data_IF_666883090338
#
_entry.id   IF_666883090338
#
_cell.length_a   1.000
_cell.length_b   1.000
_cell.length_c   1.000
_cell.angle_alpha   90.00
_cell.angle_beta   90.00
_cell.angle_gamma   90.00
#
_symmetry.space_group_name_H-M   'P 1'
#
loop_
_entity.id
_entity.type
_entity.pdbx_description
1 polymer ?
#
# COMPACT_ATOMS: atom_id res chain seq x y z
N UNK A 1 -2.67 -14.15 -28.45
CA UNK A 1 -0.94 -14.97 -28.02
C UNK A 1 -1.58 -15.32 -25.73
N UNK A 2 -0.86 -15.83 -25.12
CA UNK A 2 -1.43 -16.49 -23.91
C UNK A 2 -0.24 -15.24 -23.10
N UNK A 3 1.01 -14.85 -23.81
CA UNK A 3 2.38 -14.04 -23.26
C UNK A 3 2.00 -12.25 -23.74
N UNK A 4 0.64 -12.48 -24.35
CA UNK A 4 0.28 -10.80 -24.62
C UNK A 4 0.29 -10.06 -23.43
N UNK A 5 1.21 -9.28 -23.33
CA UNK A 5 0.93 -8.08 -22.03
C UNK A 5 0.44 -6.84 -22.48
N UNK A 6 -1.03 -6.36 -22.34
CA UNK A 6 -1.37 -5.38 -22.91
C UNK A 6 -0.64 -3.93 -22.30
N UNK A 7 -0.17 -4.22 -21.44
CA UNK A 7 0.77 -2.93 -20.30
C UNK A 7 2.40 -2.93 -20.60
N UNK A 8 2.56 -3.60 -21.97
CA UNK A 8 4.20 -3.41 -22.17
C UNK A 8 4.46 -1.68 -22.81
N UNK A 9 3.71 -0.99 -22.93
CA UNK A 9 3.63 -0.16 -23.54
C UNK A 9 3.63 1.33 -22.60
N UNK A 10 4.64 1.94 -22.99
CA UNK A 10 4.93 3.64 -22.22
C UNK A 10 3.56 4.17 -22.23
N UNK A 11 2.72 4.62 -21.74
CA UNK A 11 1.30 5.05 -21.02
C UNK A 11 2.13 6.43 -20.69
N UNK A 12 1.59 7.97 -21.18
CA UNK A 12 2.56 9.12 -20.64
C UNK A 12 2.11 9.44 -18.96
N UNK A 13 2.76 9.34 -18.36
CA UNK A 13 2.91 9.67 -16.99
C UNK A 13 2.77 11.27 -16.85
N UNK A 14 1.75 11.47 -15.56
CA UNK A 14 1.79 13.24 -15.96
C UNK A 14 3.32 12.80 -15.12
N UNK A 15 3.85 14.70 -14.69
CA UNK A 15 4.91 14.49 -13.31
C UNK A 15 4.48 14.25 -12.23
N UNK A 16 5.73 13.70 -11.47
CA UNK A 16 5.44 12.99 -10.17
C UNK A 16 5.28 14.42 -9.54
N UNK A 17 4.49 14.53 -8.52
CA UNK A 17 4.07 15.45 -7.55
C UNK A 17 5.38 15.76 -6.46
N UNK A 18 5.81 17.18 -7.07
CA UNK A 18 7.11 17.49 -5.84
C UNK A 18 6.23 17.35 -4.81
N UNK A 19 7.37 17.07 -3.69
CA UNK A 19 7.13 17.09 -2.18
C UNK A 19 8.07 18.13 -1.58
N UNK A 20 7.43 19.00 -0.51
CA UNK A 20 8.60 19.33 0.25
C UNK A 20 9.78 18.76 0.38
N UNK A 21 10.51 19.46 -0.15
CA UNK A 21 11.90 19.21 0.19
C UNK A 21 12.35 19.45 1.64
N UNK A 22 11.98 19.81 2.78
CA UNK A 22 12.21 20.37 4.10
C UNK A 22 11.13 19.16 4.74
N UNK A 23 11.17 18.79 5.19
CA UNK A 23 10.45 17.40 6.28
C UNK A 23 10.79 18.00 7.24
N UNK A 24 9.60 18.12 8.42
CA UNK A 24 9.59 18.41 10.01
C UNK A 24 10.05 17.17 10.18
N UNK A 25 10.39 17.45 11.15
CA UNK A 25 10.18 15.76 12.68
C UNK A 25 8.79 15.40 12.42
N UNK A 26 8.46 14.11 12.23
CA UNK A 26 7.14 13.38 12.05
C UNK A 26 6.99 13.70 10.57
N UNK A 27 7.50 14.17 9.80
CA UNK A 27 6.92 14.61 8.19
C UNK A 27 7.67 13.77 7.22
N UNK A 28 8.25 12.91 8.18
CA UNK A 28 9.13 12.02 6.77
C UNK A 28 8.71 10.89 6.73
N UNK A 29 8.18 10.04 5.47
CA UNK A 29 7.92 8.84 5.42
C UNK A 29 8.80 8.01 5.04
N UNK A 30 8.90 7.00 5.51
CA UNK A 30 9.53 5.62 4.98
C UNK A 30 8.24 4.46 4.94
N UNK A 31 8.66 3.58 3.76
CA UNK A 31 7.91 2.76 3.36
C UNK A 31 8.66 1.41 4.63
N UNK A 32 8.39 0.72 5.36
CA UNK A 32 8.85 -0.52 6.61
C UNK A 32 8.37 -1.36 5.82
N UNK A 33 7.71 -1.74 4.91
CA UNK A 33 7.75 -3.07 4.22
C UNK A 33 6.63 -3.07 4.24
N UNK A 34 5.37 -4.56 3.48
CA UNK A 34 4.05 -5.22 3.42
C UNK A 34 4.42 -6.18 3.13
N UNK A 35 3.15 -7.27 3.28
CA UNK A 35 2.95 -8.64 3.37
C UNK A 35 1.41 -8.52 2.93
N UNK A 36 1.86 -9.58 1.80
CA UNK A 36 0.44 -9.74 0.67
C UNK A 36 0.07 -11.25 1.08
N UNK A 37 -1.10 -11.48 1.69
CA UNK A 37 -1.92 -12.80 1.29
C UNK A 37 -2.56 -12.51 0.26
N UNK A 38 -3.42 -13.89 -0.64
CA UNK A 38 -3.76 -14.08 -1.57
C UNK A 38 -5.37 -15.18 -1.18
N UNK A 39 -6.02 -14.98 -1.21
CA UNK A 39 -7.35 -15.97 -1.10
C UNK A 39 -8.15 -16.17 -2.94
N UNK A 40 -9.29 -15.98 -3.11
CA UNK A 40 -9.45 -16.61 -3.96
C UNK A 40 -9.08 -15.80 -5.58
N UNK A 41 -8.91 -16.51 -6.86
CA UNK A 41 -8.17 -15.74 -7.74
C UNK A 41 -8.85 -14.80 -8.77
N UNK A 42 -8.43 -13.23 -8.49
CA UNK A 42 -8.54 -12.29 -9.32
C UNK A 42 -9.18 -12.53 -10.83
N UNK A 43 -10.63 -12.52 -11.21
CA UNK A 43 -10.44 -12.70 -12.69
C UNK A 43 -10.88 -11.23 -13.68
N UNK A 44 -10.47 -11.39 -14.93
CA UNK A 44 -10.83 -10.44 -15.40
C UNK A 44 -12.85 -10.00 -15.34
N UNK A 45 -13.12 -8.88 -15.35
CA UNK A 45 -14.72 -8.52 -15.34
C UNK A 45 -15.22 -8.78 -13.50
N UNK A 46 -14.52 -9.26 -12.34
CA UNK A 46 -14.33 -8.55 -11.43
C UNK A 46 -14.82 -7.26 -11.09
N UNK A 47 -15.47 -6.92 -10.11
CA UNK A 47 -15.59 -6.05 -9.39
C UNK A 47 -15.24 -6.00 -7.86
N UNK A 48 -13.95 -5.41 -7.89
CA UNK A 48 -13.24 -5.04 -6.70
C UNK A 48 -13.42 -4.38 -5.35
N UNK A 49 -13.94 -4.35 -4.52
CA UNK A 49 -14.04 -3.36 -3.29
C UNK A 49 -12.54 -3.29 -2.30
N UNK A 50 -12.21 -2.18 -2.38
CA UNK A 50 -11.13 -1.97 -1.14
C UNK A 50 -11.62 -1.38 0.23
N UNK A 51 -11.56 -2.03 1.36
CA UNK A 51 -11.54 -1.05 2.38
C UNK A 51 -10.05 -1.04 2.92
N UNK A 52 -9.87 -0.03 4.00
CA UNK A 52 -8.63 -0.24 4.53
C UNK A 52 -8.99 0.52 5.82
N UNK A 53 -7.67 -0.09 6.96
CA UNK A 53 -7.62 -0.06 8.29
C UNK A 53 -6.75 0.24 9.04
N UNK A 54 -6.43 1.10 10.08
CA UNK A 54 -5.06 1.17 11.02
C UNK A 54 -5.72 0.10 11.92
N UNK A 55 -4.69 -0.95 11.94
CA UNK A 55 -5.03 -2.23 12.93
C UNK A 55 -4.05 -2.21 13.60
N UNK A 56 -2.83 -1.55 13.95
CA UNK A 56 -1.67 -1.57 15.05
C UNK A 56 -0.89 0.11 14.80
N UNK A 57 -0.52 0.86 15.86
CA UNK A 57 0.76 1.46 15.56
C UNK A 57 1.57 1.34 17.46
N UNK A 58 3.09 1.55 16.88
CA UNK A 58 3.88 1.63 17.98
C UNK A 58 4.62 2.79 17.69
N UNK A 59 4.92 2.90 18.85
CA UNK A 59 6.79 4.36 19.00
C UNK A 59 7.79 3.64 19.38
N UNK A 60 8.87 4.27 19.54
CA UNK A 60 10.17 3.74 19.13
C UNK A 60 10.94 5.21 19.48
N UNK A 61 11.83 5.37 20.21
CA UNK A 61 12.57 6.62 20.33
C UNK A 61 14.59 5.75 19.20
N UNK A 62 14.10 5.90 17.77
CA UNK A 62 15.47 5.71 17.71
C UNK A 62 16.25 6.59 17.42
N UNK A 63 17.70 6.32 16.51
CA UNK A 63 18.47 7.39 16.08
C UNK A 63 18.27 8.91 15.64
N UNK A 64 17.40 8.77 14.54
CA UNK A 64 16.66 9.94 13.98
C UNK A 64 15.42 10.87 15.33
N UNK A 65 15.24 10.51 16.25
CA UNK A 65 13.91 10.95 17.34
C UNK A 65 12.51 9.53 17.52
N UNK A 66 11.85 10.45 17.79
CA UNK A 66 10.55 9.63 17.96
C UNK A 66 9.81 9.20 16.85
N UNK A 67 9.91 7.98 16.91
CA UNK A 67 9.13 7.03 15.62
C UNK A 67 8.47 6.40 15.61
N UNK A 68 7.13 6.40 14.69
CA UNK A 68 5.90 5.95 14.93
C UNK A 68 6.30 4.98 13.35
N UNK A 69 5.78 3.47 14.08
CA UNK A 69 5.49 2.69 12.80
C UNK A 69 3.80 2.51 13.04
N UNK A 70 3.20 2.82 12.11
CA UNK A 70 1.63 2.35 11.59
C UNK A 70 1.30 0.77 10.64
N UNK A 71 0.68 0.27 10.64
CA UNK A 71 0.17 -1.10 10.23
C UNK A 71 -0.84 -0.82 9.89
N UNK A 72 -1.23 -0.61 8.67
CA UNK A 72 -2.37 -0.48 7.86
C UNK A 72 -3.08 -1.84 6.86
N UNK A 73 -3.93 -1.99 7.12
CA UNK A 73 -4.58 -3.73 6.18
C UNK A 73 -5.87 -2.83 5.47
N UNK A 74 -5.63 -3.42 4.19
CA UNK A 74 -6.09 -3.46 3.28
C UNK A 74 -6.64 -4.17 2.36
N UNK A 75 -7.74 -4.70 2.82
CA UNK A 75 -8.77 -6.00 2.53
C UNK A 75 -9.61 -5.53 0.72
N UNK A 76 -9.13 -6.77 -0.01
CA UNK A 76 -9.78 -6.58 -1.67
C UNK A 76 -10.79 -7.54 -1.31
N UNK A 77 -12.09 -7.33 -1.67
CA UNK A 77 -13.20 -8.62 -1.78
C UNK A 77 -14.07 -8.48 -2.87
N UNK A 78 -14.34 -9.58 -3.83
CA UNK A 78 -14.84 -9.33 -4.75
C UNK A 78 -16.44 -9.15 -5.14
N UNK A 79 -17.21 -8.70 -5.97
CA UNK A 79 -18.58 -8.83 -5.83
C UNK A 79 -19.61 -9.45 -5.28
N UNK A 80 -19.12 -10.71 -5.11
CA UNK A 80 -19.66 -11.78 -4.15
C UNK A 80 -18.93 -11.87 -2.65
N UNK A 81 -18.27 -10.77 -2.08
CA UNK A 81 -17.99 -11.06 -0.69
C UNK A 81 -16.69 -11.88 -0.37
N UNK A 82 -16.47 -12.59 -1.28
CA UNK A 82 -15.08 -13.43 -1.43
C UNK A 82 -13.98 -12.30 -1.19
N UNK A 83 -13.03 -12.76 -0.23
CA UNK A 83 -11.46 -11.96 0.50
C UNK A 83 -10.63 -12.49 -0.95
N UNK A 84 -10.38 -11.20 -1.86
CA UNK A 84 -9.18 -11.68 -3.37
C UNK A 84 -7.61 -11.44 -2.79
N UNK A 85 -7.73 -10.56 -1.77
CA UNK A 85 -6.45 -10.10 -1.09
C UNK A 85 -6.15 -9.31 0.28
N UNK A 86 -5.64 -9.56 0.88
CA UNK A 86 -5.18 -8.63 2.35
C UNK A 86 -3.71 -8.32 2.12
N UNK A 87 -3.58 -7.13 2.47
CA UNK A 87 -1.90 -6.73 2.71
C UNK A 87 -2.33 -5.68 3.82
N UNK A 88 -1.25 -6.51 4.85
CA UNK A 88 -0.45 -5.52 6.21
C UNK A 88 0.86 -4.60 5.48
N UNK A 89 0.45 -3.07 5.73
CA UNK A 89 1.25 -2.24 4.71
C UNK A 89 2.01 -2.04 6.56
N UNK A 90 3.44 -1.66 6.38
CA UNK A 90 4.22 -0.60 7.48
C UNK A 90 4.64 0.84 6.92
N UNK A 91 3.79 1.30 7.57
CA UNK A 91 4.37 3.00 7.37
C UNK A 91 5.27 3.77 8.89
N UNK A 92 6.60 4.07 8.08
CA UNK A 92 7.17 4.46 9.11
C UNK A 92 7.33 6.12 9.19
N UNK A 93 7.07 6.75 10.12
CA UNK A 93 6.96 8.33 10.34
C UNK A 93 8.01 8.55 11.73
N UNK A 94 8.95 9.40 11.34
CA UNK A 94 10.20 10.09 12.16
C UNK A 94 10.53 11.53 11.82
#
# INVERSE_FOLDING_TARGET
PQDFNPFAWPVPRPPARELPKDAGVGERVMNGGQTDTFGVPMRPGDVISQSSALVDWNERVGRLGLTIFSYTENRWENQNGELVKSRISVGVRY
#
